data_IF_521440181411
#
_entry.id   IF_521440181411
#
_cell.length_a   1.000
_cell.length_b   1.000
_cell.length_c   1.000
_cell.angle_alpha   90.00
_cell.angle_beta   90.00
_cell.angle_gamma   90.00
#
_symmetry.space_group_name_H-M   'P 1'
#
loop_
_entity.id
_entity.type
_entity.pdbx_description
1 polymer ?
#
# COMPACT_ATOMS: atom_id res chain seq x y z
N UNK A 1 -36.56 -0.43 9.54
CA UNK A 1 -36.05 -0.08 8.16
C UNK A 1 -35.71 1.24 8.68
N UNK A 2 -36.12 2.45 9.02
CA UNK A 2 -36.39 3.73 9.19
C UNK A 2 -35.43 3.80 10.03
N UNK A 3 -35.40 3.46 11.35
CA UNK A 3 -34.54 3.45 12.51
C UNK A 3 -32.91 3.34 11.43
N UNK A 4 -32.71 2.38 10.79
CA UNK A 4 -31.59 1.70 10.37
C UNK A 4 -30.99 3.16 9.21
N UNK A 5 -31.85 3.86 8.43
CA UNK A 5 -31.94 5.08 8.02
C UNK A 5 -31.47 6.46 8.27
N UNK A 6 -32.16 6.28 9.37
CA UNK A 6 -31.47 7.53 10.75
C UNK A 6 -30.36 7.18 10.88
N UNK A 7 -29.97 6.29 11.29
CA UNK A 7 -28.97 6.13 11.54
C UNK A 7 -27.29 6.34 10.48
N UNK A 8 -27.87 6.00 9.57
CA UNK A 8 -26.96 6.20 8.26
C UNK A 8 -27.04 7.80 7.79
N UNK A 9 -27.93 8.58 7.85
CA UNK A 9 -28.10 9.72 7.83
C UNK A 9 -27.45 10.80 8.99
N UNK A 10 -27.70 10.20 10.18
CA UNK A 10 -26.91 11.36 11.36
C UNK A 10 -25.34 10.75 11.56
N UNK A 11 -24.98 9.75 10.86
CA UNK A 11 -24.01 9.27 11.62
C UNK A 11 -22.70 9.96 11.21
N UNK A 12 -21.49 10.34 12.04
CA UNK A 12 -20.85 11.02 11.68
C UNK A 12 -19.95 10.46 10.18
N UNK A 13 -20.06 11.05 9.15
CA UNK A 13 -19.22 10.74 7.97
C UNK A 13 -17.43 10.20 7.99
N UNK A 14 -16.89 9.13 7.54
CA UNK A 14 -15.87 8.55 7.92
C UNK A 14 -14.85 9.09 7.90
N UNK A 15 -14.90 10.09 6.54
CA UNK A 15 -13.51 10.74 6.28
C UNK A 15 -13.45 12.12 7.43
N UNK A 16 -14.56 12.15 8.61
CA UNK A 16 -13.75 13.17 9.85
C UNK A 16 -12.22 12.33 10.45
N UNK A 17 -12.45 11.04 10.34
CA UNK A 17 -11.91 9.99 11.34
C UNK A 17 -10.80 9.37 10.66
N UNK A 18 -10.98 9.41 9.10
CA UNK A 18 -9.81 8.91 8.06
C UNK A 18 -9.67 9.32 6.87
N UNK A 19 -8.51 9.41 6.36
CA UNK A 19 -8.29 10.75 5.10
C UNK A 19 -7.51 9.74 4.27
N UNK A 20 -8.12 9.38 2.91
CA UNK A 20 -7.22 8.68 1.93
C UNK A 20 -6.24 9.28 1.56
N UNK A 21 -5.58 8.76 0.38
CA UNK A 21 -4.41 9.47 -0.39
C UNK A 21 -3.75 8.58 -1.88
N UNK A 22 -3.52 9.34 -2.28
CA UNK A 22 -3.49 8.50 -3.27
C UNK A 22 -1.53 8.25 -3.70
N UNK A 23 -0.97 7.42 -4.30
CA UNK A 23 0.27 6.67 -3.74
C UNK A 23 0.97 7.40 -5.18
N UNK A 24 1.87 6.92 -5.76
CA UNK A 24 3.19 7.74 -6.75
C UNK A 24 3.10 6.41 -7.83
N UNK A 25 4.06 6.81 -8.87
CA UNK A 25 3.52 5.93 -10.40
C UNK A 25 5.35 6.43 -10.71
N UNK A 26 5.61 5.21 -10.96
CA UNK A 26 7.14 5.15 -11.23
C UNK A 26 7.85 5.22 -12.54
N UNK A 27 6.74 5.21 -13.39
CA UNK A 27 6.74 4.41 -15.00
C UNK A 27 7.65 3.23 -15.31
N UNK A 28 8.48 2.95 -14.86
CA UNK A 28 9.26 1.99 -14.77
C UNK A 28 10.03 1.05 -13.74
N UNK A 29 9.07 -0.09 -13.52
CA UNK A 29 9.22 -1.25 -12.47
C UNK A 29 10.67 -1.56 -12.38
N UNK A 30 10.97 -1.74 -13.43
CA UNK A 30 11.76 -2.34 -13.80
C UNK A 30 13.26 -1.92 -13.05
N UNK A 31 13.19 -0.88 -13.42
CA UNK A 31 14.38 0.29 -12.99
C UNK A 31 13.94 0.62 -11.49
N UNK A 32 13.51 0.68 -11.23
CA UNK A 32 13.01 1.67 -10.21
C UNK A 32 12.61 0.92 -8.79
N UNK A 33 12.31 -0.44 -9.11
CA UNK A 33 11.77 -1.44 -7.94
C UNK A 33 12.42 -2.63 -7.75
N UNK A 34 13.27 -2.52 -6.67
CA UNK A 34 14.35 -3.83 -6.21
C UNK A 34 13.19 -5.09 -5.42
N UNK A 35 13.56 -6.10 -5.58
CA UNK A 35 13.09 -7.08 -4.15
C UNK A 35 13.82 -7.06 -3.30
N UNK A 36 13.54 -7.32 -1.88
CA UNK A 36 14.22 -7.29 -0.80
C UNK A 36 14.73 -8.98 -0.84
N UNK A 37 16.24 -8.98 -0.86
CA UNK A 37 16.47 -10.22 -0.43
C UNK A 37 15.66 -11.28 0.70
N UNK A 38 16.02 -12.69 0.50
CA UNK A 38 15.04 -13.72 1.08
C UNK A 38 13.31 -13.39 1.19
N UNK A 39 12.87 -12.65 0.52
CA UNK A 39 11.29 -12.66 0.05
C UNK A 39 11.36 -13.34 -1.19
N UNK A 40 9.72 -14.15 -1.43
CA UNK A 40 9.48 -14.63 -2.71
C UNK A 40 9.81 -13.68 -4.01
N UNK A 41 9.54 -12.79 -3.68
CA UNK A 41 9.96 -11.71 -4.73
C UNK A 41 11.48 -11.95 -5.18
N UNK A 42 12.02 -12.24 -4.67
CA UNK A 42 13.45 -12.52 -4.97
C UNK A 42 13.99 -12.78 -5.44
N UNK A 43 13.02 -14.38 -4.83
CA UNK A 43 13.93 -15.34 -5.42
C UNK A 43 13.12 -15.77 -7.12
N UNK A 44 12.20 -14.88 -7.11
CA UNK A 44 11.16 -14.91 -8.57
C UNK A 44 12.23 -13.68 -9.74
N UNK A 45 12.83 -12.78 -9.13
CA UNK A 45 13.62 -12.13 -9.66
C UNK A 45 14.65 -12.69 -9.94
N UNK A 46 15.41 -13.63 -8.95
CA UNK A 46 16.84 -14.72 -9.42
C UNK A 46 16.69 -15.75 -10.31
N UNK A 47 15.24 -16.26 -10.66
CA UNK A 47 15.15 -17.44 -11.69
C UNK A 47 14.58 -16.58 -12.99
N UNK A 48 14.47 -15.61 -13.03
CA UNK A 48 13.67 -14.29 -14.30
C UNK A 48 15.88 -13.88 -15.07
N UNK A 49 16.31 -13.26 -13.70
CA UNK A 49 17.75 -12.39 -14.44
C UNK A 49 18.77 -14.10 -14.91
N UNK A 50 18.81 -15.52 -14.75
CA UNK A 50 19.32 -16.82 -15.01
C UNK A 50 19.19 -16.68 -16.75
N UNK A 51 18.09 -15.94 -17.06
CA UNK A 51 17.37 -16.07 -18.77
C UNK A 51 17.29 -14.22 -19.31
N UNK A 52 17.90 -13.61 -18.47
CA UNK A 52 18.49 -11.91 -19.25
C UNK A 52 19.89 -12.35 -19.62
N UNK A 53 20.47 -12.00 -20.80
CA UNK A 53 21.84 -12.12 -20.92
C UNK A 53 22.57 -10.76 -20.99
N UNK A 54 21.45 -9.66 -21.10
CA UNK A 54 22.01 -8.26 -20.69
C UNK A 54 21.69 -7.76 -19.32
N UNK A 55 23.25 -7.55 -18.91
CA UNK A 55 23.07 -7.08 -17.49
C UNK A 55 22.40 -5.90 -17.02
N UNK A 56 21.87 -4.92 -17.91
CA UNK A 56 21.06 -3.35 -17.70
C UNK A 56 19.64 -3.89 -18.24
N UNK A 57 19.15 -5.08 -18.54
CA UNK A 57 17.72 -6.06 -17.94
C UNK A 57 17.38 -6.41 -17.10
N UNK A 58 18.41 -6.67 -16.39
CA UNK A 58 18.27 -7.80 -14.95
C UNK A 58 17.31 -6.96 -14.36
N UNK A 59 16.59 -7.32 -12.66
CA UNK A 59 15.73 -7.29 -12.41
C UNK A 59 16.47 -6.74 -11.00
N UNK A 60 16.38 -6.17 -9.91
CA UNK A 60 17.26 -5.39 -8.90
C UNK A 60 16.79 -6.48 -7.19
N UNK A 61 17.69 -7.06 -7.47
CA UNK A 61 17.86 -7.35 -5.48
C UNK A 61 18.46 -6.66 -4.78
N UNK A 62 18.11 -6.02 -3.73
CA UNK A 62 18.92 -5.54 -2.37
C UNK A 62 18.82 -5.70 -1.26
N UNK A 63 20.21 -5.79 -0.81
CA UNK A 63 20.42 -6.92 0.56
C UNK A 63 19.27 -5.76 1.66
N UNK A 64 18.94 -6.73 2.65
CA UNK A 64 17.67 -5.80 3.80
C UNK A 64 18.80 -4.76 4.56
N UNK A 65 19.56 -4.69 4.98
CA UNK A 65 20.33 -3.74 5.29
C UNK A 65 20.20 -2.38 4.31
N UNK A 66 19.79 -2.44 3.68
CA UNK A 66 20.17 -1.40 2.55
C UNK A 66 18.46 -0.31 2.96
N UNK A 67 17.65 -1.47 2.95
CA UNK A 67 16.33 -0.42 3.61
C UNK A 67 16.76 0.81 4.66
N UNK A 68 17.92 0.62 5.88
CA UNK A 68 18.53 1.60 6.30
C UNK A 68 19.00 2.67 6.19
N UNK A 69 19.17 2.53 4.91
CA UNK A 69 19.99 3.99 3.76
C UNK A 69 18.52 4.77 3.30
N UNK A 70 19.24 6.11 3.13
CA UNK A 70 18.41 7.16 2.81
C UNK A 70 17.53 6.88 1.10
N UNK A 71 18.42 5.69 0.43
CA UNK A 71 18.60 5.11 -0.99
C UNK A 71 16.80 4.68 -1.11
N UNK A 72 17.10 3.52 -0.42
CA UNK A 72 16.42 2.54 -0.72
C UNK A 72 14.90 2.76 0.80
N UNK A 73 13.86 2.88 -0.19
CA UNK A 73 12.28 3.08 0.93
C UNK A 73 11.32 1.87 0.72
N UNK A 74 10.74 1.42 1.57
CA UNK A 74 10.32 0.12 1.60
C UNK A 74 8.85 0.83 1.32
N UNK A 75 8.45 -0.63 -0.22
CA UNK A 75 7.26 0.01 -1.09
C UNK A 75 6.01 -0.98 -1.30
N UNK A 76 5.21 -0.93 -1.05
CA UNK A 76 3.98 -1.38 -1.65
C UNK A 76 3.32 -1.23 -2.95
N UNK A 77 3.74 -1.81 -3.93
CA UNK A 77 3.39 -1.95 -5.10
C UNK A 77 2.21 -2.46 -5.85
N UNK A 78 1.89 -4.09 -5.07
CA UNK A 78 0.89 -4.72 -5.14
C UNK A 78 -0.33 -4.61 -4.33
N UNK A 79 -1.51 -5.04 -4.74
CA UNK A 79 -2.87 -4.82 -4.40
C UNK A 79 -2.91 -6.29 -4.18
N UNK A 80 -4.36 -7.09 -3.45
CA UNK A 80 -4.48 -8.26 -3.52
C UNK A 80 -5.27 -8.41 -2.31
N UNK A 81 -5.87 -9.49 -2.31
CA UNK A 81 -6.82 -10.03 -1.48
C UNK A 81 -6.20 -10.72 0.10
N UNK A 82 -5.13 -10.21 0.61
CA UNK A 82 -4.02 -10.15 1.75
C UNK A 82 -4.93 -8.94 2.90
N UNK A 83 -5.28 -9.51 3.94
CA UNK A 83 -5.91 -8.87 5.27
C UNK A 83 -4.81 -8.56 6.40
N UNK A 84 -5.30 -7.24 7.24
CA UNK A 84 -4.36 -7.12 7.97
C UNK A 84 -3.02 -7.23 8.23
N UNK A 85 -2.36 -7.41 7.46
CA UNK A 85 -0.86 -7.61 7.28
C UNK A 85 -0.07 -8.15 6.24
N UNK A 86 0.90 -7.63 5.53
CA UNK A 86 1.70 -8.23 4.56
C UNK A 86 3.12 -8.03 4.49
N UNK A 87 4.10 -8.90 4.77
CA UNK A 87 5.24 -8.34 4.50
C UNK A 87 5.55 -7.26 3.35
N UNK A 88 6.55 -6.52 3.51
CA UNK A 88 7.33 -5.68 2.30
C UNK A 88 8.21 -6.37 2.05
N UNK A 89 7.82 -6.44 0.50
CA UNK A 89 9.04 -7.60 -0.17
C UNK A 89 9.70 -6.85 -1.36
N UNK A 90 8.92 -5.61 -1.58
CA UNK A 90 9.44 -4.22 -2.98
C UNK A 90 10.20 -3.56 -2.02
N UNK A 91 11.29 -2.93 -2.71
CA UNK A 91 11.95 -1.12 -2.26
C UNK A 91 11.48 -0.73 -3.37
N UNK A 92 11.87 0.67 -3.26
CA UNK A 92 11.94 2.28 -4.22
C UNK A 92 12.77 2.57 -4.08
N UNK A 93 13.76 2.73 -4.88
CA UNK A 93 15.16 3.77 -5.47
C UNK A 93 14.38 4.61 -5.27
N UNK A 94 15.01 5.32 -4.40
CA UNK A 94 14.67 7.09 -3.63
C UNK A 94 15.82 8.25 -3.98
N UNK A 95 16.79 7.60 -4.87
CA UNK A 95 17.94 8.61 -5.19
C UNK A 95 17.18 9.72 -6.11
N UNK A 96 18.07 11.02 -6.08
CA UNK A 96 17.73 12.31 -6.49
C UNK A 96 16.98 12.14 -8.42
N UNK A 97 17.87 11.37 -9.02
CA UNK A 97 17.66 11.02 -10.45
C UNK A 97 16.39 10.34 -10.36
N UNK A 98 15.82 9.48 -9.71
CA UNK A 98 15.41 8.38 -9.54
C UNK A 98 14.05 9.17 -9.85
N UNK A 99 13.84 9.89 -8.18
CA UNK A 99 12.74 10.51 -8.41
C UNK A 99 11.92 11.62 -9.18
N UNK A 100 12.96 11.87 -9.70
CA UNK A 100 12.31 12.92 -11.04
C UNK A 100 11.88 12.44 -12.28
N UNK A 101 11.47 11.07 -11.67
CA UNK A 101 10.90 9.74 -12.86
C UNK A 101 9.71 9.82 -12.30
N UNK A 102 9.07 10.46 -11.34
CA UNK A 102 8.43 9.57 -10.36
C UNK A 102 7.11 10.65 -10.79
N UNK A 103 5.46 10.16 -10.84
CA UNK A 103 4.65 10.84 -10.50
C UNK A 103 4.14 11.09 -8.85
N UNK A 104 4.42 12.02 -8.13
CA UNK A 104 4.51 12.41 -6.92
C UNK A 104 3.12 13.05 -6.07
N UNK A 105 1.99 12.68 -5.57
CA UNK A 105 1.24 13.28 -5.56
C UNK A 105 2.07 14.38 -4.04
N UNK A 106 1.34 15.61 -4.65
CA UNK A 106 1.28 16.70 -3.58
C UNK A 106 0.91 16.23 -2.29
N UNK A 107 1.84 16.20 -1.34
CA UNK A 107 1.12 15.94 0.32
C UNK A 107 0.94 14.57 0.59
N UNK A 108 1.29 13.85 0.19
CA UNK A 108 1.04 12.63 0.41
C UNK A 108 2.15 12.24 1.33
N UNK A 109 1.62 11.15 2.59
CA UNK A 109 2.04 11.53 3.54
C UNK A 109 2.65 10.02 4.22
N UNK A 110 3.77 9.67 3.12
CA UNK A 110 4.81 8.32 2.97
C UNK A 110 5.27 8.16 4.44
N UNK A 111 5.79 9.31 5.15
CA UNK A 111 6.61 9.36 6.33
C UNK A 111 5.43 8.63 7.74
N UNK A 112 4.00 8.36 7.20
CA UNK A 112 2.78 8.42 8.39
C UNK A 112 2.47 7.00 8.48
N UNK A 113 2.21 6.18 9.25
CA UNK A 113 1.84 5.00 9.90
C UNK A 113 0.59 4.93 9.49
N UNK A 114 -0.20 4.05 9.02
CA UNK A 114 -1.88 3.47 8.85
C UNK A 114 -2.12 2.82 8.11
N UNK A 115 -3.23 2.96 7.29
CA UNK A 115 -3.69 1.29 6.78
C UNK A 115 -3.78 1.59 5.07
N UNK A 116 -3.70 0.33 4.36
CA UNK A 116 -3.51 0.24 3.07
C UNK A 116 -4.85 -0.51 2.65
N UNK A 117 -5.37 0.30 1.59
CA UNK A 117 -6.90 -0.50 1.32
C UNK A 117 -6.48 -0.92 -0.26
N UNK A 118 -6.76 -1.82 -0.77
CA UNK A 118 -6.29 -2.78 -1.96
C UNK A 118 -7.33 -1.98 -3.11
N UNK A 119 -7.00 -1.58 -3.95
CA UNK A 119 -8.01 -0.89 -4.88
C UNK A 119 -7.92 -2.17 -6.08
N UNK A 120 -7.54 -3.05 -5.90
CA UNK A 120 -7.74 -4.38 -6.85
C UNK A 120 -7.98 -5.44 -5.87
N UNK A 121 -9.32 -6.02 -6.14
CA UNK A 121 -9.28 -7.35 -4.81
C UNK A 121 -10.96 -7.33 -5.73
N UNK A 122 -10.92 -8.77 -5.21
CA UNK A 122 -12.77 -9.32 -4.97
C UNK A 122 -13.43 -8.88 -4.20
N UNK A 123 -12.70 -8.62 -2.83
CA UNK A 123 -13.35 -8.75 -1.30
C UNK A 123 -12.68 -7.19 -0.78
N UNK A 124 -13.11 -6.40 -0.09
CA UNK A 124 -12.32 -5.67 0.92
C UNK A 124 -11.14 -6.13 1.63
N UNK A 125 -10.66 -5.64 1.15
CA UNK A 125 -8.81 -6.09 1.89
C UNK A 125 -7.93 -4.71 2.30
N UNK A 126 -8.11 -4.64 3.83
CA UNK A 126 -7.57 -3.60 4.80
C UNK A 126 -6.03 -4.44 5.01
N UNK A 127 -5.54 -3.65 5.43
CA UNK A 127 -3.79 -3.93 5.89
C UNK A 127 -2.84 -2.99 6.30
N UNK A 128 -2.38 -3.25 7.39
CA UNK A 128 -1.60 -2.50 7.95
C UNK A 128 -0.36 -1.24 7.14
N UNK A 129 -0.28 0.11 7.47
CA UNK A 129 1.12 0.83 6.59
C UNK A 129 1.75 0.54 7.24
N UNK A 130 2.85 0.35 7.63
CA UNK A 130 3.93 0.82 8.37
C UNK A 130 4.84 2.26 8.36
N UNK A 131 5.14 2.89 8.93
CA UNK A 131 5.72 3.93 9.15
C UNK A 131 6.61 3.92 7.93
N UNK A 132 7.04 5.29 6.83
CA UNK A 132 8.16 5.08 6.24
C UNK A 132 7.68 4.68 4.61
N UNK A 133 6.62 3.89 4.52
CA UNK A 133 6.26 3.22 3.73
C UNK A 133 5.16 3.29 2.40
N UNK A 134 6.15 3.57 1.41
CA UNK A 134 5.56 4.10 0.08
C UNK A 134 4.65 3.39 -0.65
N UNK A 135 3.62 3.62 -1.40
CA UNK A 135 2.91 2.69 -2.22
C UNK A 135 2.25 3.34 -3.67
N UNK A 136 2.48 2.40 -4.09
CA UNK A 136 1.31 2.80 -5.60
C UNK A 136 0.40 3.79 -5.88
N UNK A 137 -0.19 4.38 -7.10
CA UNK A 137 -1.70 5.23 -7.16
C UNK A 137 -2.33 4.05 -7.45
N UNK A 138 -2.19 2.96 -7.97
CA UNK A 138 -3.38 2.45 -8.78
C UNK A 138 -3.92 0.84 -7.95
N UNK A 139 -2.72 0.68 -7.58
CA UNK A 139 -3.18 -0.68 -6.59
C UNK A 139 -3.65 -0.56 -5.40
N UNK A 140 -3.20 0.52 -4.42
CA UNK A 140 -3.16 0.37 -3.29
C UNK A 140 -3.51 1.77 -2.65
N UNK A 141 -4.73 2.38 -1.63
CA UNK A 141 -4.42 3.50 -1.26
C UNK A 141 -4.68 3.48 0.30
N UNK A 142 -3.79 4.59 0.31
CA UNK A 142 -3.04 4.99 1.64
C UNK A 142 -4.12 5.66 2.25
N UNK A 143 -4.49 5.48 3.95
CA UNK A 143 -5.69 5.69 4.77
C UNK A 143 -4.75 6.18 6.10
N UNK A 144 -5.05 7.35 6.46
CA UNK A 144 -4.51 8.07 7.73
C UNK A 144 -5.31 8.21 8.61
N UNK A 145 -5.10 7.89 10.40
CA UNK A 145 -6.54 8.15 10.98
C UNK A 145 -5.92 8.87 11.45
N UNK A 146 -7.53 10.07 11.51
CA UNK A 146 -6.94 11.71 11.89
C UNK A 146 -7.50 11.49 13.24
N UNK A 147 -8.47 10.85 13.91
CA UNK A 147 -8.76 10.76 15.28
C UNK A 147 -7.85 9.63 16.10
N UNK A 148 -7.18 10.38 17.31
CA UNK A 148 -6.54 9.51 17.96
C UNK A 148 -6.85 8.70 18.97
N UNK A 149 -8.10 8.81 19.18
CA UNK A 149 -9.26 7.57 20.27
C UNK A 149 -9.09 6.61 19.11
N UNK A 150 -9.25 6.76 17.93
CA UNK A 150 -9.59 5.37 17.20
C UNK A 150 -7.98 4.59 16.49
N UNK A 151 -7.78 3.01 17.15
CA UNK A 151 -6.69 2.29 17.06
C UNK A 151 -6.42 1.82 15.71
N UNK A 152 -5.05 1.81 14.88
CA UNK A 152 -4.76 0.92 13.61
C UNK A 152 -5.33 -0.32 13.57
N UNK A 153 -5.41 -1.05 14.92
CA UNK A 153 -5.99 -2.55 14.55
C UNK A 153 -7.61 -2.52 14.79
N UNK A 154 -8.00 -1.80 15.70
CA UNK A 154 -9.59 -1.53 15.69
C UNK A 154 -10.20 -1.53 14.32
N UNK A 155 -9.39 -0.45 13.54
CA UNK A 155 -9.98 -0.12 12.08
C UNK A 155 -9.85 -1.41 11.29
N UNK A 156 -8.42 -1.93 11.34
CA UNK A 156 -8.37 -3.30 10.28
C UNK A 156 -9.74 -4.36 10.91
N UNK A 157 -9.75 -4.49 11.87
CA UNK A 157 -10.81 -5.22 12.30
C UNK A 157 -12.02 -5.17 12.26
N UNK A 158 -12.77 -3.63 11.80
CA UNK A 158 -13.82 -3.05 11.48
C UNK A 158 -13.81 -3.23 9.72
N UNK A 159 -13.13 -2.70 9.24
CA UNK A 159 -12.62 -2.88 7.39
C UNK A 159 -12.45 -4.18 6.77
N UNK A 160 -11.81 -4.93 7.54
CA UNK A 160 -12.03 -6.74 7.09
C UNK A 160 -13.14 -7.43 7.44
N UNK A 161 -14.04 -6.81 8.51
CA UNK A 161 -15.06 -7.57 8.98
C UNK A 161 -15.78 -7.82 7.93
N UNK A 162 -16.90 -8.76 8.04
CA UNK A 162 -18.08 -9.50 7.09
C UNK A 162 -18.98 -8.36 7.15
N UNK A 163 -19.46 -8.06 8.44
CA UNK A 163 -20.62 -7.09 8.63
C UNK A 163 -20.42 -5.48 7.38
N UNK A 164 -18.77 -5.30 7.57
CA UNK A 164 -18.67 -3.99 7.19
C UNK A 164 -18.44 -4.18 5.51
N UNK A 165 -18.06 -5.06 5.30
CA UNK A 165 -18.05 -6.09 3.78
C UNK A 165 -19.32 -6.14 2.89
N UNK A 166 -20.34 -6.58 3.89
CA UNK A 166 -21.77 -7.05 3.25
C UNK A 166 -21.99 -4.86 3.76
N UNK A 167 -22.52 -4.30 4.37
CA UNK A 167 -22.50 -2.74 4.40
C UNK A 167 -22.22 -1.97 3.21
N UNK A 168 -20.90 -2.43 2.66
CA UNK A 168 -20.14 -1.51 1.61
C UNK A 168 -20.50 -2.13 -0.08
N UNK A 169 -21.08 -3.38 -0.04
CA UNK A 169 -21.78 -4.04 -1.14
C UNK A 169 -22.78 -3.85 -1.56
N UNK A 170 -23.48 -4.72 -0.45
CA UNK A 170 -24.99 -4.91 -0.41
C UNK A 170 -25.94 -3.61 -0.43
N UNK A 171 -25.75 -2.43 -0.01
CA UNK A 171 -26.49 -0.90 0.56
C UNK A 171 -25.85 0.03 -1.08
N UNK A 172 -24.74 -0.55 -0.79
CA UNK A 172 -24.01 0.75 -2.50
C UNK A 172 -24.32 0.32 -4.03
N UNK A 173 -25.05 -1.37 -3.78
CA UNK A 173 -25.37 -1.94 -5.14
C UNK A 173 -26.66 -2.06 -5.16
#
# INVERSE_FOLDING_TARGET
>A
EEEIIELFENAPKLDNYLKGYIGMHTHNNRKYIAAIEETELAEVFKRRNKRISDPNRKYKIILKKDLESIRWKPYLKRGGAEQYYRPIIEALDWDEESKKNYDIPVNVPFEQEGIIISGVSSRLAARYMPKGCYWDSNKAIGFIIRDKTITIPYMLGLLNSSLYNYLAKGIIN
#
